data_IF_029048188519
#
_entry.id   IF_029048188519
#
_cell.length_a   1.000
_cell.length_b   1.000
_cell.length_c   1.000
_cell.angle_alpha   90.00
_cell.angle_beta   90.00
_cell.angle_gamma   90.00
#
_symmetry.space_group_name_H-M   'P 1'
#
loop_
_entity.id
_entity.type
_entity.pdbx_description
1 polymer ?
#
# COMPACT_ATOMS: atom_id res chain seq x y z
N UNK A 1 36.74 -7.05 5.48
CA UNK A 1 35.58 -6.46 4.73
C UNK A 1 34.12 -6.92 5.14
N UNK A 2 33.76 -5.63 5.94
CA UNK A 2 32.31 -6.07 6.70
C UNK A 2 31.43 -5.73 5.54
N UNK A 3 30.82 -6.72 4.66
CA UNK A 3 29.66 -6.06 3.93
C UNK A 3 28.71 -5.84 4.36
N UNK A 4 28.54 -4.03 4.42
CA UNK A 4 27.10 -3.51 5.03
C UNK A 4 26.12 -4.01 3.63
N UNK A 5 25.26 -4.83 5.23
CA UNK A 5 23.98 -5.92 4.67
C UNK A 5 22.78 -4.36 4.62
N UNK A 6 23.05 -3.59 3.04
CA UNK A 6 22.61 -2.61 3.23
C UNK A 6 21.04 -3.35 3.36
N UNK A 7 20.29 -3.10 3.88
CA UNK A 7 18.76 -3.32 4.35
C UNK A 7 18.00 -2.74 3.18
N UNK A 8 17.68 -3.23 1.91
CA UNK A 8 17.26 -2.93 0.97
C UNK A 8 15.36 -2.76 1.34
N UNK A 9 14.88 -1.84 1.36
CA UNK A 9 13.96 -1.35 2.01
C UNK A 9 12.70 -0.60 0.70
N UNK A 10 12.00 -1.72 -0.15
CA UNK A 10 11.52 -1.28 -1.27
C UNK A 10 9.77 -1.07 -0.78
N UNK A 11 9.30 0.07 -0.79
CA UNK A 11 7.74 0.38 -0.86
C UNK A 11 7.13 0.03 -2.11
N UNK A 12 5.88 -0.65 -2.15
CA UNK A 12 5.54 -1.20 -2.60
C UNK A 12 3.95 -0.66 -2.84
N UNK A 13 3.00 -0.57 -4.28
CA UNK A 13 1.58 -0.25 -4.10
C UNK A 13 0.87 -1.25 -4.73
N UNK A 14 0.09 -2.29 -4.67
CA UNK A 14 -0.77 -2.84 -5.25
C UNK A 14 -2.05 -2.34 -5.33
N UNK A 15 -2.92 -2.99 -6.35
CA UNK A 15 -3.81 -1.26 -6.21
C UNK A 15 -4.75 -2.40 -7.71
N UNK A 16 -5.75 -2.12 -7.96
CA UNK A 16 -6.74 -2.61 -9.43
C UNK A 16 -6.99 -1.11 -9.92
N UNK A 17 -7.30 -1.32 -11.65
CA UNK A 17 -6.98 -0.55 -12.47
C UNK A 17 -7.86 0.99 -12.03
N UNK A 18 -9.01 0.80 -11.10
CA UNK A 18 -9.86 2.26 -10.70
C UNK A 18 -9.15 3.14 -9.82
N UNK A 19 -7.90 1.93 -8.96
CA UNK A 19 -6.98 3.02 -8.03
C UNK A 19 -5.83 2.92 -8.39
N UNK A 20 -5.68 2.56 -9.70
CA UNK A 20 -4.45 3.22 -10.56
C UNK A 20 -4.84 4.59 -11.08
N UNK A 21 -6.32 4.42 -12.11
CA UNK A 21 -6.59 5.46 -12.50
C UNK A 21 -6.56 7.29 -11.44
N UNK A 22 -6.87 6.72 -10.08
CA UNK A 22 -7.03 7.50 -9.45
C UNK A 22 -5.57 7.98 -9.05
N UNK A 23 -4.52 6.87 -8.50
CA UNK A 23 -3.18 6.96 -8.33
C UNK A 23 -2.39 8.40 -9.01
N UNK A 24 -2.91 7.84 -10.42
CA UNK A 24 -2.38 7.93 -11.92
C UNK A 24 -2.23 10.08 -12.00
N UNK A 25 -3.54 10.27 -11.43
CA UNK A 25 -3.91 11.42 -11.20
C UNK A 25 -3.63 12.09 -10.30
N UNK A 26 -3.66 11.67 -8.93
CA UNK A 26 -3.50 12.32 -7.98
C UNK A 26 -3.52 11.13 -6.64
N UNK A 27 -2.32 11.31 -5.87
CA UNK A 27 -2.03 10.45 -4.54
C UNK A 27 -3.50 10.62 -3.75
N UNK A 28 -3.81 12.89 -3.58
CA UNK A 28 -4.81 13.15 -2.97
C UNK A 28 -6.19 12.67 -3.32
N UNK A 29 -5.92 12.29 -4.67
CA UNK A 29 -7.49 11.92 -5.26
C UNK A 29 -7.53 10.15 -4.52
N UNK A 30 -7.07 9.43 -4.66
CA UNK A 30 -6.79 8.38 -3.95
C UNK A 30 -7.46 8.28 -2.44
N UNK A 31 -6.72 8.92 -1.79
CA UNK A 31 -6.77 9.56 -0.39
C UNK A 31 -7.94 9.65 0.05
N UNK A 32 -8.77 10.58 -1.00
CA UNK A 32 -10.20 11.55 -0.43
C UNK A 32 -11.42 10.33 -1.08
N UNK A 33 -10.84 9.65 -1.96
CA UNK A 33 -11.67 8.73 -3.00
C UNK A 33 -12.34 7.81 -1.64
N UNK A 34 -13.47 6.96 -1.91
CA UNK A 34 -13.79 5.48 -0.79
C UNK A 34 -13.46 4.64 -1.51
N UNK A 35 -12.55 4.50 -2.68
CA UNK A 35 -11.78 3.01 -3.12
C UNK A 35 -10.81 2.72 -2.10
N UNK A 36 -10.92 1.60 -1.98
CA UNK A 36 -10.17 0.95 -0.95
C UNK A 36 -9.57 -0.36 -1.36
N UNK A 37 -9.78 -0.34 -2.61
CA UNK A 37 -9.04 -1.91 -3.16
C UNK A 37 -7.15 -1.27 -3.97
N UNK A 38 -6.43 -1.12 -2.96
CA UNK A 38 -5.41 -0.84 -3.09
C UNK A 38 -4.74 -1.89 -1.21
N UNK A 39 -3.67 -2.35 -1.59
CA UNK A 39 -2.79 -2.53 -0.55
C UNK A 39 -1.44 -2.55 -0.75
N UNK A 40 -0.76 -1.64 0.57
CA UNK A 40 0.80 -0.98 0.88
C UNK A 40 1.37 -2.32 1.35
N UNK A 41 2.13 -2.78 0.49
CA UNK A 41 3.37 -3.82 0.88
C UNK A 41 5.06 -2.95 1.52
N UNK A 42 5.45 -3.04 2.55
CA UNK A 42 6.96 -2.90 3.11
C UNK A 42 7.95 -3.94 2.70
N UNK A 43 8.57 -4.21 1.51
CA UNK A 43 9.32 -5.18 1.40
C UNK A 43 10.92 -5.06 1.99
N UNK A 44 11.19 -5.93 2.98
CA UNK A 44 12.57 -5.84 3.42
C UNK A 44 13.76 -6.78 2.81
N UNK A 45 14.78 -6.50 1.97
CA UNK A 45 15.71 -7.47 1.56
C UNK A 45 14.83 -8.43 0.70
N UNK A 46 14.09 -7.77 -0.27
CA UNK A 46 13.47 -8.91 -1.35
C UNK A 46 12.05 -9.37 -0.42
N UNK A 47 12.11 -9.97 1.01
CA UNK A 47 11.37 -10.42 1.72
C UNK A 47 9.92 -9.45 2.06
N UNK A 48 9.05 -9.87 1.53
CA UNK A 48 7.16 -9.50 1.98
C UNK A 48 6.67 -10.20 3.30
N UNK A 49 6.97 -9.66 4.57
CA UNK A 49 6.12 -10.44 5.43
C UNK A 49 4.98 -11.13 5.53
N UNK A 50 4.16 -10.56 5.13
CA UNK A 50 2.85 -10.69 4.38
C UNK A 50 2.22 -10.76 3.31
N UNK A 51 2.36 -12.01 3.05
CA UNK A 51 2.76 -12.43 1.15
C UNK A 51 1.25 -13.14 0.40
N UNK A 52 0.34 -13.79 1.58
CA UNK A 52 -0.63 -14.42 0.78
C UNK A 52 -1.51 -14.08 -0.32
N UNK A 53 -1.58 -12.47 -0.09
CA UNK A 53 -2.02 -12.32 -1.69
C UNK A 53 -1.50 -10.84 -2.71
N UNK A 54 -0.08 -11.33 -1.77
CA UNK A 54 0.56 -9.86 -3.02
C UNK A 54 0.47 -10.49 -4.65
N UNK A 55 0.74 -11.62 -4.67
CA UNK A 55 0.31 -12.11 -6.15
C UNK A 55 -0.64 -12.69 -6.44
N UNK A 56 -1.84 -11.74 -6.17
CA UNK A 56 -3.49 -11.80 -6.38
C UNK A 56 -3.89 -10.88 -6.92
N UNK A 57 -3.05 -9.37 -6.73
CA UNK A 57 -3.16 -8.32 -7.32
C UNK A 57 -2.57 -7.75 -8.45
N UNK A 58 -3.70 -7.51 -9.58
CA UNK A 58 -3.29 -7.19 -11.10
C UNK A 58 -2.19 -6.44 -11.40
N UNK A 59 -1.44 -5.02 -10.34
CA UNK A 59 -1.03 -4.64 -10.69
C UNK A 59 0.00 -3.93 -9.62
N UNK A 60 1.32 -3.76 -9.71
CA UNK A 60 2.12 -3.48 -8.53
C UNK A 60 2.42 -1.92 -9.29
N UNK A 61 3.23 -1.25 -8.19
CA UNK A 61 3.96 -0.10 -8.05
C UNK A 61 4.88 0.57 -6.90
N UNK A 62 6.05 0.74 -7.90
CA UNK A 62 7.38 1.11 -6.33
C UNK A 62 6.91 2.28 -6.27
N UNK A 63 6.90 2.66 -5.13
CA UNK A 63 6.20 4.11 -4.13
C UNK A 63 7.32 4.51 -3.02
N UNK A 64 7.74 5.35 -2.57
CA UNK A 64 8.73 5.79 -1.61
C UNK A 64 7.85 5.75 -0.44
N UNK A 65 8.81 6.08 0.84
CA UNK A 65 8.18 5.68 2.25
C UNK A 65 6.97 6.45 2.55
N UNK A 66 6.91 7.94 2.20
CA UNK A 66 6.45 9.01 2.52
C UNK A 66 4.72 8.86 2.22
N UNK A 67 4.96 8.27 0.81
CA UNK A 67 3.61 7.64 -0.17
C UNK A 67 2.65 5.94 0.63
N UNK A 68 4.15 5.50 0.81
CA UNK A 68 3.65 4.87 1.31
C UNK A 68 3.23 4.74 3.10
N UNK A 69 3.81 5.34 3.55
CA UNK A 69 3.18 6.11 5.24
C UNK A 69 2.02 6.20 5.25
N UNK A 70 1.19 7.74 3.96
CA UNK A 70 0.38 8.23 3.62
C UNK A 70 -1.03 7.43 3.26
N UNK A 71 -0.79 6.72 2.41
CA UNK A 71 -1.50 5.06 1.81
C UNK A 71 -2.07 4.46 2.64
N UNK A 72 -0.86 4.11 3.58
CA UNK A 72 -1.07 2.96 5.20
C UNK A 72 -2.02 3.72 5.79
N UNK A 73 -1.79 4.92 6.62
CA UNK A 73 -2.82 5.60 7.13
C UNK A 73 -4.06 5.94 6.48
N UNK A 74 -4.28 5.83 5.73
CA UNK A 74 -5.49 6.35 5.20
C UNK A 74 -6.38 5.00 4.81
N UNK A 75 -5.63 3.62 4.45
CA UNK A 75 -6.33 2.35 4.54
C UNK A 75 -6.47 2.11 6.06
N UNK A 76 -5.64 2.28 7.39
CA UNK A 76 -5.68 1.75 8.36
C UNK A 76 -6.89 2.86 9.38
N UNK A 77 -7.22 4.20 8.19
CA UNK A 77 -8.49 5.04 8.84
C UNK A 77 -9.99 4.53 8.14
N UNK A 78 -9.46 3.88 6.72
CA UNK A 78 -11.19 3.60 6.26
C UNK A 78 -11.48 2.28 6.64
N UNK A 79 -10.59 1.10 6.83
CA UNK A 79 -10.70 -0.08 8.05
C UNK A 79 -11.42 -0.01 9.04
N UNK A 80 -10.22 0.72 9.47
CA UNK A 80 -10.72 1.37 11.31
C UNK A 80 -12.55 2.15 11.41
N UNK A 81 -12.75 2.67 10.15
CA UNK A 81 -14.41 3.29 10.02
C UNK A 81 -14.93 1.82 9.55
N UNK A 82 -14.97 1.46 8.53
CA UNK A 82 -15.69 0.18 8.54
C UNK A 82 -15.88 -0.88 10.09
N UNK A 83 -14.77 -1.21 10.64
CA UNK A 83 -15.08 -1.97 11.84
C UNK A 83 -15.53 -1.43 12.64
N UNK A 84 -15.68 0.09 12.95
CA UNK A 84 -16.14 0.44 14.02
C UNK A 84 -18.20 0.80 13.32
N UNK A 85 -17.99 0.93 12.28
CA UNK A 85 -19.53 0.73 11.70
C UNK A 85 -20.35 -0.58 11.92
N UNK A 86 -19.40 -1.34 11.96
CA UNK A 86 -20.01 -3.24 11.63
C UNK A 86 -20.03 -3.49 13.12
N UNK A 87 -20.16 -2.64 14.33
CA UNK A 87 -20.16 -3.45 15.41
C UNK A 87 -22.16 -2.30 15.57
N UNK A 88 -23.31 -3.45 14.95
CA UNK A 88 -24.72 -3.33 15.67
C UNK A 88 -24.69 -5.06 15.99
#
# INVERSE_FOLDING_TARGET
MQSLISNTIDYKLCLNDEAKSLFMNSLQELVKSKCSDFMVYRVVNGNIRNLPDYNEWQETVEIDEDTYGELHLNLCQKIGKIVRRGVI
#
